data_IF_404001052616
#
_entry.id   IF_404001052616
#
_cell.length_a   1.000
_cell.length_b   1.000
_cell.length_c   1.000
_cell.angle_alpha   90.00
_cell.angle_beta   90.00
_cell.angle_gamma   90.00
#
_symmetry.space_group_name_H-M   'P 1'
#
loop_
_entity.id
_entity.type
_entity.pdbx_description
1 polymer ?
#
# COMPACT_ATOMS: atom_id res chain seq x y z
N UNK A 1 -23.48 -11.76 -23.47
CA UNK A 1 -23.70 -12.04 -21.90
C UNK A 1 -22.64 -11.11 -21.45
N UNK A 2 -22.93 -10.57 -20.30
CA UNK A 2 -21.91 -9.61 -19.22
C UNK A 2 -22.29 -9.97 -18.13
N UNK A 3 -21.61 -11.29 -17.58
CA UNK A 3 -22.10 -11.73 -15.95
C UNK A 3 -20.79 -10.97 -15.05
N UNK A 4 -21.52 -9.80 -14.33
CA UNK A 4 -20.53 -9.54 -13.09
C UNK A 4 -21.17 -10.34 -11.83
N UNK A 5 -20.06 -10.62 -11.28
CA UNK A 5 -20.71 -11.01 -9.55
C UNK A 5 -21.11 -9.56 -8.99
N UNK A 6 -22.59 -9.83 -8.24
CA UNK A 6 -22.66 -8.67 -7.22
C UNK A 6 -21.87 -8.92 -6.13
N UNK A 7 -21.44 -7.99 -6.29
CA UNK A 7 -20.22 -7.50 -4.99
C UNK A 7 -19.39 -6.45 -5.26
N UNK A 8 -19.19 -6.24 -6.76
CA UNK A 8 -17.74 -5.71 -7.68
C UNK A 8 -18.76 -4.33 -7.97
N UNK A 9 -19.72 -3.59 -7.25
CA UNK A 9 -20.52 -2.52 -7.55
C UNK A 9 -20.90 -1.95 -6.15
N UNK A 10 -20.78 -2.12 -4.84
CA UNK A 10 -20.95 -1.58 -3.61
C UNK A 10 -19.92 -0.28 -3.86
N UNK A 11 -20.34 1.11 -2.88
CA UNK A 11 -19.68 1.92 -3.04
C UNK A 11 -18.03 1.76 -2.58
N UNK A 12 -17.22 1.77 -3.31
CA UNK A 12 -16.10 1.44 -3.00
C UNK A 12 -15.20 2.03 -1.37
N UNK A 13 -15.30 1.40 -0.85
CA UNK A 13 -14.79 2.22 0.47
C UNK A 13 -13.51 2.77 0.15
N UNK A 14 -13.47 3.95 0.74
CA UNK A 14 -12.57 5.13 0.76
C UNK A 14 -10.93 4.74 0.79
N UNK A 15 -10.29 4.81 0.52
CA UNK A 15 -8.88 4.64 -0.23
C UNK A 15 -8.33 4.61 1.57
N UNK A 16 -8.71 6.19 2.02
CA UNK A 16 -8.02 5.89 3.85
C UNK A 16 -8.82 5.12 4.35
N UNK A 17 -10.10 4.92 4.60
CA UNK A 17 -10.56 4.24 5.03
C UNK A 17 -10.21 2.78 5.20
N UNK A 18 -10.00 2.15 4.30
CA UNK A 18 -9.09 1.07 3.66
C UNK A 18 -7.85 0.17 4.57
N UNK A 19 -7.14 1.34 4.41
CA UNK A 19 -6.15 2.10 5.06
C UNK A 19 -6.02 1.93 5.96
N UNK A 20 -6.36 2.39 6.94
CA UNK A 20 -7.10 2.86 8.53
C UNK A 20 -7.53 1.24 8.95
N UNK A 21 -8.85 1.01 8.65
CA UNK A 21 -9.21 -0.74 8.95
C UNK A 21 -8.37 -1.77 8.75
N UNK A 22 -7.38 -1.87 7.41
CA UNK A 22 -6.36 -2.78 7.54
C UNK A 22 -5.43 -2.70 8.40
N UNK A 23 -4.86 -1.57 8.81
CA UNK A 23 -3.60 -1.11 9.98
C UNK A 23 -4.23 -1.62 11.24
N UNK A 24 -5.80 -1.16 11.98
CA UNK A 24 -6.81 -1.39 12.73
C UNK A 24 -6.42 -3.05 13.04
N UNK A 25 -7.06 -3.57 12.09
CA UNK A 25 -7.19 -4.78 12.44
C UNK A 25 -6.40 -6.37 12.30
N UNK A 26 -5.60 -5.92 11.14
CA UNK A 26 -4.96 -6.96 10.41
C UNK A 26 -3.52 -6.67 10.86
N UNK A 27 -2.75 -5.20 11.01
CA UNK A 27 -1.58 -5.04 11.13
C UNK A 27 -0.87 -4.23 9.82
N UNK A 28 -1.76 -4.33 9.08
CA UNK A 28 -1.53 -4.30 7.60
C UNK A 28 -1.71 -3.14 6.40
N UNK A 29 -0.65 -2.24 6.57
CA UNK A 29 -0.98 -0.59 5.88
C UNK A 29 -0.11 -0.72 4.20
N UNK A 30 -0.77 -0.18 3.20
CA UNK A 30 -0.10 0.15 1.85
C UNK A 30 0.22 1.48 2.37
N UNK A 31 1.70 2.08 2.08
CA UNK A 31 2.61 3.70 2.11
C UNK A 31 3.14 3.49 1.16
N UNK A 32 3.51 4.63 0.11
CA UNK A 32 4.45 4.60 -0.52
C UNK A 32 5.98 4.82 0.12
N UNK A 33 6.80 4.33 -0.72
CA UNK A 33 8.60 4.98 -0.07
C UNK A 33 8.82 6.28 -0.04
N UNK A 34 7.86 7.17 -1.25
CA UNK A 34 8.56 8.42 -1.15
C UNK A 34 7.67 9.19 -0.30
N UNK A 35 6.37 8.59 0.39
CA UNK A 35 5.12 8.96 1.15
C UNK A 35 5.93 10.91 1.70
N UNK A 36 5.46 11.73 1.44
CA UNK A 36 5.63 13.29 1.95
C UNK A 36 5.81 13.44 3.46
N UNK A 37 4.53 12.94 3.81
CA UNK A 37 4.49 12.65 5.38
C UNK A 37 5.61 12.11 6.48
N UNK A 38 6.35 10.81 5.81
CA UNK A 38 7.71 10.39 5.93
C UNK A 38 8.87 11.13 6.10
N UNK A 39 9.77 11.41 7.12
CA UNK A 39 10.94 11.63 7.31
C UNK A 39 12.30 10.82 6.23
N UNK A 40 13.09 10.78 6.15
CA UNK A 40 13.87 10.52 5.29
C UNK A 40 13.94 8.96 5.45
N UNK A 41 14.46 8.76 6.91
CA UNK A 41 15.21 7.71 7.93
C UNK A 41 13.85 6.68 7.54
N UNK A 42 12.69 6.89 7.82
CA UNK A 42 11.77 6.14 7.68
C UNK A 42 11.45 5.82 6.41
N UNK A 43 11.49 6.94 5.32
CA UNK A 43 11.31 6.31 3.94
C UNK A 43 12.35 5.18 3.49
N UNK A 44 13.72 5.30 3.69
CA UNK A 44 14.88 4.57 3.93
C UNK A 44 14.67 2.91 4.23
N UNK A 45 13.85 2.71 5.29
CA UNK A 45 13.24 1.77 6.64
C UNK A 45 12.64 1.22 5.57
N UNK A 46 11.40 1.66 5.07
CA UNK A 46 10.39 1.12 3.99
C UNK A 46 10.96 0.99 2.78
N UNK A 47 11.64 0.96 2.15
CA UNK A 47 12.30 1.25 1.05
C UNK A 47 13.77 -0.15 1.45
N UNK A 48 14.08 -0.14 2.17
CA UNK A 48 15.06 -1.59 2.66
C UNK A 48 14.04 -2.82 3.10
N UNK A 49 12.92 -2.45 4.00
CA UNK A 49 12.18 -3.70 3.91
C UNK A 49 11.46 -4.07 2.74
N UNK A 50 11.14 -3.52 1.75
CA UNK A 50 10.59 -3.55 0.50
C UNK A 50 11.31 -4.55 -0.78
N UNK A 51 12.84 -3.78 -0.61
CA UNK A 51 14.21 -4.75 -1.12
C UNK A 51 14.36 -5.87 -0.80
N UNK A 52 14.31 -6.29 0.76
CA UNK A 52 14.14 -7.72 1.47
C UNK A 52 13.26 -8.46 1.49
N UNK A 53 11.86 -7.97 1.08
CA UNK A 53 10.75 -8.82 1.07
C UNK A 53 10.20 -8.79 -0.48
N UNK A 54 10.60 -8.36 -1.23
CA UNK A 54 10.24 -8.02 -2.96
C UNK A 54 11.31 -7.86 -3.80
N UNK A 55 12.36 -7.61 -3.57
CA UNK A 55 13.52 -7.75 -4.33
C UNK A 55 13.33 -6.03 -4.65
N UNK A 56 14.65 -5.87 -5.76
CA UNK A 56 15.10 -4.05 -5.75
C UNK A 56 13.69 -3.87 -6.74
N UNK A 57 13.28 -2.61 -6.08
CA UNK A 57 12.30 -1.91 -7.42
C UNK A 57 12.76 -0.77 -8.17
N UNK A 58 11.68 -1.07 -9.25
CA UNK A 58 12.41 -0.46 -10.91
C UNK A 58 12.95 0.70 -10.77
N UNK A 59 12.20 1.41 -9.35
CA UNK A 59 12.84 3.04 -8.96
C UNK A 59 13.58 3.15 -8.10
N UNK A 60 14.55 1.98 -7.40
CA UNK A 60 15.32 2.49 -6.73
C UNK A 60 16.61 1.96 -7.48
N UNK A 61 17.11 1.20 -8.64
CA UNK A 61 18.34 1.20 -9.23
C UNK A 61 18.63 2.01 -11.06
N UNK A 62 17.95 3.60 -10.76
CA UNK A 62 17.99 4.16 -12.03
C UNK A 62 18.93 5.78 -10.94
#
# INVERSE_FOLDING_TARGET
MNWHPRGYGGKRRDPEQVKREGWREMGLLAVSACDQRLNWAEKEFIRQIGEKLYGASPTAGR
#
